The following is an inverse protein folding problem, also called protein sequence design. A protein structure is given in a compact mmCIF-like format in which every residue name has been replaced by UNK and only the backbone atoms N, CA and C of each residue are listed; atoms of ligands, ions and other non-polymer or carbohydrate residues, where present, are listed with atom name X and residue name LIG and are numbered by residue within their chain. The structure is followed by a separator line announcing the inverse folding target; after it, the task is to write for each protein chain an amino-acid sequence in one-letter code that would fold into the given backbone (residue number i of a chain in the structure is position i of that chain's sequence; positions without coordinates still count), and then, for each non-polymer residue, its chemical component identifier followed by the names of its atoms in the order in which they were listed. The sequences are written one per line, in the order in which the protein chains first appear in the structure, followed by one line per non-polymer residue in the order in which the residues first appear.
data_IF_978560387223
#
_entry.id   IF_978560387223
#
_cell.length_a   1.000
_cell.length_b   1.000
_cell.length_c   1.000
_cell.angle_alpha   90.00
_cell.angle_beta   90.00
_cell.angle_gamma   90.00
#
_symmetry.space_group_name_H-M   'P 1'
#
loop_
_entity.id
_entity.type
_entity.pdbx_description
1 polymer ?
#
# COMPACT_ATOMS: atom_id res chain seq x y z
N UNK A 1 -45.11 32.79 16.74
CA UNK A 1 -44.89 33.54 17.60
C UNK A 1 -43.73 34.20 17.21
N UNK A 2 -43.46 35.00 15.94
CA UNK A 2 -42.51 35.34 15.48
C UNK A 2 -42.42 36.89 15.86
N UNK A 3 -43.57 37.76 15.54
CA UNK A 3 -43.20 39.21 16.10
C UNK A 3 -43.37 39.49 17.54
N UNK A 4 -42.09 40.42 18.26
CA UNK A 4 -43.01 40.76 19.89
C UNK A 4 -43.60 41.88 19.72
N UNK A 5 -43.51 42.41 18.92
CA UNK A 5 -44.53 44.19 18.54
C UNK A 5 -44.37 44.41 17.16
N UNK A 6 -45.79 45.41 16.94
CA UNK A 6 -45.43 45.99 15.68
C UNK A 6 -45.92 47.81 16.03
N UNK A 7 -45.20 48.48 15.65
CA UNK A 7 -45.09 49.77 16.07
C UNK A 7 -45.56 50.72 14.91
N UNK A 8 -46.62 51.50 15.08
CA UNK A 8 -47.02 52.00 14.09
C UNK A 8 -46.42 53.97 14.16
N UNK A 9 -45.97 54.56 13.33
CA UNK A 9 -45.14 55.74 13.57
C UNK A 9 -45.46 57.03 12.82
N UNK A 10 -46.19 57.87 13.40
CA UNK A 10 -46.44 58.78 13.20
C UNK A 10 -45.77 59.63 11.50
N UNK A 11 -46.44 60.60 10.87
CA UNK A 11 -45.60 61.09 9.73
C UNK A 11 -44.26 61.98 10.18
N UNK A 12 -44.24 62.33 11.60
CA UNK A 12 -43.55 62.98 12.15
C UNK A 12 -42.35 62.42 13.22
N UNK A 13 -42.60 60.73 12.87
CA UNK A 13 -41.24 60.05 13.37
C UNK A 13 -41.66 59.61 14.88
N UNK A 14 -42.83 59.82 15.44
CA UNK A 14 -43.39 59.51 16.55
C UNK A 14 -43.94 57.97 16.67
N UNK A 15 -43.66 57.47 17.49
CA UNK A 15 -44.12 56.10 18.35
C UNK A 15 -45.53 55.92 18.35
N UNK A 16 -46.45 55.33 18.12
CA UNK A 16 -47.72 55.04 18.69
C UNK A 16 -47.84 53.72 18.35
N UNK A 17 -47.87 52.88 19.92
CA UNK A 17 -48.11 51.38 20.03
C UNK A 17 -49.17 51.16 20.93
N UNK A 18 -49.41 50.03 20.85
CA UNK A 18 -50.91 49.78 21.29
C UNK A 18 -50.99 49.10 22.85
N UNK A 19 -49.80 49.39 23.73
CA UNK A 19 -49.51 49.16 25.04
C UNK A 19 -49.07 50.15 25.88
N UNK A 20 -48.52 51.53 24.70
CA UNK A 20 -47.80 52.47 26.03
C UNK A 20 -46.65 52.64 26.09
N UNK A 21 -46.34 51.49 25.62
CA UNK A 21 -44.32 51.30 25.44
C UNK A 21 -43.94 52.13 24.82
N UNK A 22 -42.76 53.24 24.62
CA UNK A 22 -42.56 54.11 23.95
C UNK A 22 -43.25 55.37 23.11
N UNK A 23 -44.00 55.39 23.51
CA UNK A 23 -45.73 56.70 23.35
C UNK A 23 -44.95 57.74 23.42
N UNK A 24 -45.18 58.31 22.25
CA UNK A 24 -44.23 59.81 22.01
C UNK A 24 -43.09 60.15 21.94
N UNK A 25 -42.23 58.88 22.24
CA UNK A 25 -40.68 59.28 21.85
C UNK A 25 -40.47 59.15 20.08
N UNK A 26 -39.60 60.16 20.02
CA UNK A 26 -38.84 60.20 18.49
C UNK A 26 -38.23 59.33 17.74
N UNK A 27 -38.32 58.69 16.57
CA UNK A 27 -37.35 57.39 16.34
C UNK A 27 -37.30 58.22 14.78
N UNK A 28 -37.23 59.07 14.84
CA UNK A 28 -37.29 60.15 13.38
C UNK A 28 -36.01 60.13 12.37
N UNK A 29 -34.66 59.46 13.07
CA UNK A 29 -33.36 59.70 12.93
C UNK A 29 -33.10 57.99 12.13
N UNK A 30 -33.73 57.82 12.91
CA UNK A 30 -33.45 55.84 12.75
C UNK A 30 -33.78 55.64 11.52
N UNK A 31 -32.90 54.49 10.72
CA UNK A 31 -33.14 53.95 9.41
C UNK A 31 -34.76 53.03 9.66
N UNK A 32 -35.24 52.53 10.28
CA UNK A 32 -36.52 52.13 10.24
C UNK A 32 -37.44 53.22 9.67
N UNK A 33 -37.53 54.49 9.80
CA UNK A 33 -38.21 55.41 9.31
C UNK A 33 -37.70 56.09 8.46
N UNK A 34 -36.62 55.77 8.28
CA UNK A 34 -36.13 56.93 6.65
C UNK A 34 -36.20 56.03 5.95
N UNK A 35 -36.24 54.47 5.99
CA UNK A 35 -35.80 54.09 4.71
C UNK A 35 -37.47 53.65 4.78
N UNK A 36 -38.03 53.09 5.61
CA UNK A 36 -39.61 52.31 5.55
C UNK A 36 -40.49 53.55 5.27
N UNK A 37 -40.05 54.92 5.15
CA UNK A 37 -41.12 55.93 4.59
C UNK A 37 -41.29 55.71 3.21
N UNK A 38 -40.07 55.49 2.16
CA UNK A 38 -39.55 55.65 0.96
C UNK A 38 -40.26 53.86 0.27
N UNK A 39 -39.82 53.14 0.79
CA UNK A 39 -40.60 51.83 0.30
C UNK A 39 -40.70 50.95 1.50
N UNK A 40 -41.27 49.36 1.12
CA UNK A 40 -40.99 48.01 2.16
C UNK A 40 -39.40 47.89 2.44
N UNK A 41 -38.50 48.31 3.42
CA UNK A 41 -37.69 48.00 4.21
C UNK A 41 -37.18 47.12 5.01
N UNK A 42 -36.07 46.60 5.16
CA UNK A 42 -35.88 45.24 5.89
C UNK A 42 -34.39 45.57 6.34
N UNK A 43 -34.00 45.64 7.55
CA UNK A 43 -33.12 45.98 7.55
C UNK A 43 -32.58 44.73 8.44
N UNK A 44 -30.88 44.29 8.31
CA UNK A 44 -30.15 43.83 8.84
C UNK A 44 -30.39 43.74 10.56
N UNK A 45 -29.95 42.42 10.91
CA UNK A 45 -29.57 41.92 12.15
C UNK A 45 -29.00 42.86 12.71
N UNK A 46 -29.55 43.98 14.07
CA UNK A 46 -28.99 44.80 15.13
C UNK A 46 -29.69 44.59 17.10
N UNK A 47 -28.78 44.92 17.54
CA UNK A 47 -29.26 45.21 19.05
C UNK A 47 -30.14 46.00 19.41
N UNK A 48 -31.62 45.62 19.80
CA UNK A 48 -32.39 46.54 20.08
C UNK A 48 -32.26 47.64 21.19
N UNK A 49 -31.61 48.73 20.77
CA UNK A 49 -31.22 49.71 22.25
C UNK A 49 -31.97 50.11 23.09
N UNK A 50 -33.14 50.86 22.57
CA UNK A 50 -34.47 51.24 23.63
C UNK A 50 -35.46 50.40 23.89
N UNK A 51 -35.80 49.27 23.18
CA UNK A 51 -36.51 47.95 23.14
C UNK A 51 -36.03 46.94 23.99
N UNK A 52 -34.66 47.11 24.36
CA UNK A 52 -34.37 45.87 25.24
C UNK A 52 -34.51 46.60 26.80
N UNK A 53 -34.48 47.97 27.01
CA UNK A 53 -34.24 48.45 27.95
C UNK A 53 -36.07 47.70 28.83
N UNK A 54 -36.71 47.78 27.79
CA UNK A 54 -38.60 47.89 28.20
C UNK A 54 -39.07 46.09 28.31
N UNK A 55 -37.85 45.47 27.57
CA UNK A 55 -38.76 44.33 27.44
C UNK A 55 -38.09 42.92 28.37
N UNK A 56 -38.45 42.16 29.02
CA UNK A 56 -38.07 41.33 30.09
C UNK A 56 -37.07 40.40 29.29
N UNK A 57 -35.88 40.42 30.03
CA UNK A 57 -34.82 39.95 29.35
C UNK A 57 -34.05 38.71 30.40
N UNK A 58 -34.81 37.19 30.13
CA UNK A 58 -34.32 36.52 31.39
C UNK A 58 -32.84 35.91 30.87
N UNK A 59 -32.79 35.76 29.56
CA UNK A 59 -31.53 35.38 29.59
C UNK A 59 -30.13 36.00 29.53
N UNK A 60 -30.46 37.31 29.83
CA UNK A 60 -29.60 38.30 30.34
C UNK A 60 -28.46 38.64 28.78
N UNK A 61 -28.66 37.98 27.41
CA UNK A 61 -28.02 38.37 26.11
C UNK A 61 -28.26 39.63 25.73
N UNK A 62 -27.86 40.27 24.76
CA UNK A 62 -28.29 41.27 24.21
C UNK A 62 -29.79 40.73 22.95
N UNK A 63 -30.59 41.59 23.10
CA UNK A 63 -31.90 41.33 22.42
C UNK A 63 -31.55 41.63 20.77
N UNK A 64 -31.55 40.87 19.99
CA UNK A 64 -31.16 41.04 18.66
C UNK A 64 -32.52 41.05 17.47
N UNK A 65 -32.86 41.61 16.85
CA UNK A 65 -33.92 42.17 16.12
C UNK A 65 -34.17 42.33 14.60
N UNK A 66 -34.79 41.92 13.52
CA UNK A 66 -34.87 41.85 12.19
C UNK A 66 -35.82 42.95 12.16
N UNK A 67 -36.02 44.31 11.63
CA UNK A 67 -36.83 45.28 11.17
C UNK A 67 -37.52 44.97 9.71
N UNK A 68 -38.79 45.11 9.68
CA UNK A 68 -39.18 45.43 8.68
C UNK A 68 -40.27 46.60 8.82
N UNK A 69 -40.23 47.44 7.95
CA UNK A 69 -40.93 49.26 7.47
C UNK A 69 -41.66 48.93 6.37
N UNK A 70 -42.30 49.50 6.58
CA UNK A 70 -43.35 50.51 4.85
C UNK A 70 -43.77 51.43 5.29
N UNK A 71 -44.38 52.28 4.11
CA UNK A 71 -45.21 53.30 4.33
C UNK A 71 -46.29 53.20 4.45
N UNK A 72 -46.96 53.80 5.57
CA UNK A 72 -48.56 53.65 5.46
C UNK A 72 -49.74 55.01 4.51
N UNK A 73 -49.98 54.64 3.81
CA UNK A 73 -51.04 55.87 2.98
C UNK A 73 -52.21 55.88 3.19
N UNK A 74 -52.86 56.72 3.15
CA UNK A 74 -54.52 57.39 2.94
C UNK A 74 -54.97 56.17 1.74
N UNK A 75 -56.83 56.45 1.77
CA UNK A 75 -57.31 56.02 0.66
C UNK A 75 -57.27 56.91 -0.61
N UNK A 76 -56.27 58.33 -0.02
CA UNK A 76 -56.05 59.30 -0.96
C UNK A 76 -54.71 59.24 -1.50
N UNK A 77 -53.55 58.43 -1.40
CA UNK A 77 -52.78 58.31 -1.55
C UNK A 77 -51.64 59.46 -0.71
N UNK A 78 -52.13 59.91 0.62
CA UNK A 78 -51.57 61.14 1.61
C UNK A 78 -50.46 59.94 2.41
N UNK A 79 -49.19 60.09 2.28
CA UNK A 79 -48.36 59.80 3.45
C UNK A 79 -48.75 59.54 5.04
N UNK A 80 -49.55 58.62 5.94
CA UNK A 80 -49.60 58.95 6.90
C UNK A 80 -48.64 58.57 8.01
N UNK A 81 -47.79 58.00 8.07
CA UNK A 81 -46.70 57.22 8.39
C UNK A 81 -45.92 55.93 8.14
N UNK A 82 -45.48 55.20 8.96
CA UNK A 82 -44.68 54.30 9.14
C UNK A 82 -45.11 53.39 10.02
N UNK A 83 -45.73 51.45 8.86
CA UNK A 83 -45.70 50.56 9.75
C UNK A 83 -44.17 49.59 10.08
N UNK A 84 -43.54 49.62 11.12
CA UNK A 84 -42.82 48.85 11.51
C UNK A 84 -42.46 47.42 12.35
N UNK A 85 -42.56 46.93 12.04
CA UNK A 85 -42.30 44.97 12.99
C UNK A 85 -41.19 45.20 12.99
N UNK A 86 -40.83 44.43 14.54
CA UNK A 86 -40.04 44.08 15.13
C UNK A 86 -39.71 42.52 14.95
N UNK A 87 -39.34 41.65 14.82
CA UNK A 87 -38.97 40.25 14.30
C UNK A 87 -37.80 40.12 16.03
N UNK A 88 -38.20 39.01 16.47
CA UNK A 88 -37.22 38.33 17.16
C UNK A 88 -36.10 37.85 16.35
N UNK A 89 -34.95 37.50 16.82
CA UNK A 89 -33.79 36.92 16.16
C UNK A 89 -33.91 35.71 16.89
N UNK A 90 -34.33 35.19 17.81
CA UNK A 90 -34.59 33.86 18.80
C UNK A 90 -35.04 33.11 17.72
N UNK A 91 -35.97 33.14 16.81
CA UNK A 91 -35.90 32.11 15.58
C UNK A 91 -34.97 31.50 15.16
N UNK A 92 -33.98 32.62 14.82
CA UNK A 92 -32.98 32.11 13.96
C UNK A 92 -31.73 30.76 14.69
N UNK A 93 -31.77 31.04 15.64
CA UNK A 93 -31.38 30.24 17.09
C UNK A 93 -32.07 29.04 17.16
N UNK A 94 -33.34 28.97 17.61
CA UNK A 94 -34.32 27.75 17.13
C UNK A 94 -34.09 26.65 15.84
N UNK A 95 -34.17 27.52 14.96
CA UNK A 95 -33.59 26.88 13.33
C UNK A 95 -32.35 25.90 13.42
N UNK A 96 -31.45 26.81 13.84
CA UNK A 96 -30.30 26.34 13.91
C UNK A 96 -29.62 24.99 15.11
N UNK A 97 -30.70 25.58 16.01
CA UNK A 97 -30.86 23.81 16.84
C UNK A 97 -31.67 22.79 16.33
N UNK A 98 -32.85 23.31 15.81
CA UNK A 98 -34.02 22.07 15.38
C UNK A 98 -32.96 21.46 13.80
N UNK A 99 -32.59 22.63 12.83
CA UNK A 99 -32.12 21.83 11.31
C UNK A 99 -30.85 21.10 12.26
N UNK A 100 -29.66 21.33 12.71
CA UNK A 100 -29.07 20.61 13.63
C UNK A 100 -28.65 19.81 14.50
N UNK A 101 -29.72 18.93 14.31
CA UNK A 101 -29.36 18.11 15.56
C UNK A 101 -28.42 17.17 16.28
N UNK A 102 -28.40 16.77 17.35
CA UNK A 102 -27.10 15.76 17.83
C UNK A 102 -26.24 15.60 16.62
N UNK A 103 -27.13 14.81 16.20
CA UNK A 103 -26.84 13.31 15.47
C UNK A 103 -25.89 14.49 13.58
N UNK A 104 -26.24 15.76 14.32
CA UNK A 104 -25.05 16.46 12.81
C UNK A 104 -24.38 16.73 13.26
N UNK A 105 -24.11 17.11 14.24
CA UNK A 105 -22.77 17.45 15.52
C UNK A 105 -21.79 16.15 15.37
N UNK A 106 -22.44 15.34 15.22
CA UNK A 106 -21.22 13.87 15.59
C UNK A 106 -20.56 13.98 13.77
N UNK A 107 -20.89 14.86 13.10
CA UNK A 107 -20.19 15.18 12.01
C UNK A 107 -18.76 15.96 11.85
N UNK A 108 -18.74 17.06 12.77
CA UNK A 108 -17.87 17.87 12.87
C UNK A 108 -18.04 18.95 12.24
N UNK A 109 -19.30 19.16 11.67
CA UNK A 109 -19.57 20.42 10.47
C UNK A 109 -20.26 21.37 11.31
N UNK A 110 -19.89 22.49 11.44
CA UNK A 110 -20.42 23.98 11.86
C UNK A 110 -20.86 24.57 10.53
N UNK A 111 -22.35 25.04 11.15
CA UNK A 111 -22.80 25.62 10.35
C UNK A 111 -22.76 27.44 10.95
N UNK A 112 -22.23 28.38 10.03
CA UNK A 112 -22.42 29.55 10.49
C UNK A 112 -23.08 30.93 9.80
N UNK A 113 -23.84 31.60 9.76
CA UNK A 113 -24.58 32.47 8.85
C UNK A 113 -24.10 34.16 9.08
N UNK A 114 -23.66 34.80 8.63
CA UNK A 114 -22.96 35.72 7.86
C UNK A 114 -23.92 36.67 7.65
N UNK A 115 -23.70 38.15 7.88
CA UNK A 115 -24.13 39.30 7.31
C UNK A 115 -23.53 39.61 6.09
N UNK A 116 -24.06 41.19 5.45
CA UNK A 116 -23.57 40.74 4.24
C UNK A 116 -22.02 41.52 4.16
N UNK A 117 -21.52 42.32 5.41
CA UNK A 117 -20.27 42.73 5.67
C UNK A 117 -19.49 41.43 6.04
N UNK A 118 -19.64 40.49 6.03
CA UNK A 118 -19.05 39.41 6.73
C UNK A 118 -18.98 39.25 8.26
N UNK A 119 -19.69 39.76 9.25
CA UNK A 119 -20.14 39.90 10.06
C UNK A 119 -20.81 38.40 10.58
N UNK A 120 -20.64 37.74 12.28
CA UNK A 120 -21.05 36.09 12.19
C UNK A 120 -22.10 36.93 13.18
N UNK A 121 -23.41 36.30 12.48
CA UNK A 121 -24.67 36.19 12.69
C UNK A 121 -25.52 35.19 13.74
N UNK A 122 -24.94 34.36 13.47
CA UNK A 122 -25.31 33.14 13.77
C UNK A 122 -23.93 31.94 13.91
N UNK A 123 -23.64 30.76 14.88
CA UNK A 123 -22.45 30.03 14.77
C UNK A 123 -22.13 30.17 15.90
N UNK A 124 -21.12 29.40 16.16
CA UNK A 124 -19.92 29.01 17.84
C UNK A 124 -19.75 30.21 18.43
N UNK A 125 -20.18 30.27 19.58
CA UNK A 125 -20.32 31.38 20.69
C UNK A 125 -18.93 32.16 20.44
N UNK A 126 -17.84 31.57 20.39
CA UNK A 126 -16.70 32.39 20.59
C UNK A 126 -16.66 33.03 19.06
N UNK A 127 -17.02 33.18 17.95
CA UNK A 127 -16.95 33.55 16.75
C UNK A 127 -18.50 34.85 16.03
N UNK A 128 -19.62 34.95 17.16
CA UNK A 128 -20.48 35.94 17.11
C UNK A 128 -20.15 37.06 16.94
N UNK A 129 -20.48 37.93 16.26
CA UNK A 129 -20.58 39.30 16.41
C UNK A 129 -18.36 39.84 15.52
N UNK A 130 -18.04 38.65 15.38
CA UNK A 130 -16.36 38.87 14.67
C UNK A 130 -16.93 39.11 13.10
N UNK A 131 -16.18 39.61 12.36
CA UNK A 131 -15.74 39.82 10.96
C UNK A 131 -14.90 39.03 10.36
N UNK A 132 -15.46 37.92 10.06
CA UNK A 132 -14.38 36.86 8.79
C UNK A 132 -13.64 37.88 7.08
N UNK A 133 -13.83 38.58 7.26
CA UNK A 133 -13.21 39.56 6.38
C UNK A 133 -12.37 38.77 5.84
N UNK A 134 -10.99 38.22 6.85
CA UNK A 134 -9.90 37.66 6.36
C UNK A 134 -9.96 36.35 5.61
N UNK A 135 -11.78 36.39 5.43
CA UNK A 135 -11.37 34.36 4.03
C UNK A 135 -11.30 35.26 3.05
N UNK A 136 -10.21 34.63 2.32
CA UNK A 136 -10.55 35.13 0.42
C UNK A 136 -12.00 35.03 -0.31
N UNK A 137 -12.23 33.91 0.08
CA UNK A 137 -13.75 33.57 -0.39
C UNK A 137 -15.07 34.73 0.02
N UNK A 138 -14.99 35.09 0.99
CA UNK A 138 -15.61 36.19 1.45
C UNK A 138 -15.86 37.46 0.69
N UNK A 139 -14.39 37.81 1.09
CA UNK A 139 -14.22 39.42 0.21
C UNK A 139 -14.16 38.80 -1.73
N UNK A 140 -15.45 38.85 -1.64
CA UNK A 140 -15.44 39.10 -3.30
C UNK A 140 -16.94 39.59 -3.96
N UNK A 141 -17.29 39.98 -5.18
CA UNK A 141 -18.58 40.38 -5.36
C UNK A 141 -19.59 39.17 -5.44
N UNK A 142 -20.52 39.34 -4.92
CA UNK A 142 -21.61 38.63 -4.52
C UNK A 142 -22.17 37.52 -5.83
N UNK A 143 -21.69 36.14 -5.35
CA UNK A 143 -21.71 35.19 -6.50
C UNK A 143 -22.59 34.30 -6.22
N UNK A 144 -23.69 34.14 -7.09
CA UNK A 144 -25.09 33.40 -7.34
C UNK A 144 -25.02 31.68 -7.09
N UNK A 145 -23.39 30.96 -7.01
CA UNK A 145 -23.40 30.01 -7.55
C UNK A 145 -22.19 29.37 -5.74
N UNK A 146 -22.99 28.48 -5.36
CA UNK A 146 -22.43 27.73 -3.77
C UNK A 146 -20.68 27.88 -4.56
N UNK A 147 -20.04 27.83 -3.70
CA UNK A 147 -18.48 27.53 -3.33
C UNK A 147 -17.94 26.72 -2.36
N UNK A 148 -16.61 26.56 -2.50
CA UNK A 148 -16.13 25.59 -1.12
C UNK A 148 -14.72 26.02 -1.84
N UNK A 149 -14.00 25.74 -0.46
CA UNK A 149 -12.42 26.17 -0.57
C UNK A 149 -11.82 25.27 0.86
N UNK A 150 -10.39 25.08 0.64
CA UNK A 150 -9.77 24.99 2.09
C UNK A 150 -9.01 26.06 2.20
N UNK A 151 -9.50 26.28 3.57
CA UNK A 151 -9.30 27.87 3.98
C UNK A 151 -8.30 27.54 5.49
N UNK A 152 -7.71 28.62 6.04
CA UNK A 152 -7.38 28.65 7.36
C UNK A 152 -7.83 29.65 8.02
N UNK A 153 -8.47 29.44 8.78
CA UNK A 153 -9.74 29.96 9.82
C UNK A 153 -8.61 30.82 10.94
N UNK A 154 -8.79 32.26 11.65
CA UNK A 154 -8.38 32.98 12.16
C UNK A 154 -8.24 32.26 13.77
N UNK A 155 -8.64 30.91 13.88
CA UNK A 155 -8.29 29.72 15.16
C UNK A 155 -6.92 28.90 14.59
N UNK A 156 -5.99 29.50 13.27
CA UNK A 156 -5.28 28.88 13.03
C UNK A 156 -5.12 27.47 11.94
N UNK A 157 -6.58 26.66 12.36
CA UNK A 157 -6.93 25.96 11.85
C UNK A 157 -7.13 26.00 10.63
N UNK A 158 -7.31 24.47 9.83
CA UNK A 158 -8.03 24.38 8.09
C UNK A 158 -8.76 23.97 8.26
N UNK A 159 -10.07 24.40 7.62
CA UNK A 159 -11.20 23.82 7.56
C UNK A 159 -11.67 23.40 5.82
N UNK A 160 -12.42 22.94 5.59
CA UNK A 160 -13.13 22.68 4.53
C UNK A 160 -14.51 23.40 4.62
N UNK A 161 -14.49 24.84 3.48
CA UNK A 161 -15.44 25.01 4.10
C UNK A 161 -16.31 25.82 2.78
N UNK A 162 -18.04 25.53 2.40
CA UNK A 162 -18.66 26.23 2.01
C UNK A 162 -19.43 27.01 1.81
N UNK A 163 -19.53 28.15 0.73
CA UNK A 163 -20.53 29.13 0.97
C UNK A 163 -21.50 29.28 0.15
N UNK A 164 -22.22 29.69 0.58
CA UNK A 164 -23.79 30.11 -0.35
C UNK A 164 -24.62 31.43 0.33
N UNK A 165 -24.85 32.51 -0.59
CA UNK A 165 -25.09 33.33 -0.92
C UNK A 165 -26.88 33.49 -0.76
N UNK A 166 -27.57 33.81 0.49
CA UNK A 166 -28.67 34.18 -0.13
C UNK A 166 -29.14 35.05 -1.12
N UNK A 167 -29.69 34.82 -2.11
CA UNK A 167 -30.65 35.49 -3.28
C UNK A 167 -31.88 35.71 -2.51
N UNK A 168 -32.32 36.69 -3.16
CA UNK A 168 -33.50 37.72 -2.67
C UNK A 168 -34.91 36.45 -3.40
N UNK A 169 -36.35 37.14 -2.53
CA UNK A 169 -37.59 35.93 -3.85
C UNK A 169 -38.62 37.32 -3.48
N UNK A 170 -38.60 37.21 -5.13
CA UNK A 170 -39.89 37.87 -5.55
C UNK A 170 -39.30 39.66 -5.37
N UNK A 171 -40.33 40.42 -5.18
CA UNK A 171 -40.13 41.34 -4.91
C UNK A 171 -39.22 41.85 -3.43
N UNK A 172 -38.58 40.74 -2.73
CA UNK A 172 -37.41 41.36 -1.46
C UNK A 172 -36.27 40.66 -2.37
N UNK A 173 -35.31 41.11 -2.30
CA UNK A 173 -33.70 41.38 -3.19
C UNK A 173 -33.25 40.96 -1.84
N UNK A 174 -33.80 40.14 -0.62
CA UNK A 174 -32.78 39.69 0.23
C UNK A 174 -31.53 40.59 1.14
N UNK A 175 -31.50 39.85 2.30
CA UNK A 175 -30.27 40.80 3.04
C UNK A 175 -28.80 40.72 2.35
N UNK A 176 -28.60 40.00 1.63
CA UNK A 176 -27.08 39.32 1.26
C UNK A 176 -26.37 38.11 2.05
N UNK A 177 -26.91 37.92 3.03
CA UNK A 177 -27.08 37.31 4.24
C UNK A 177 -25.86 35.95 3.55
N UNK A 178 -24.61 35.39 3.73
CA UNK A 178 -24.17 34.52 3.75
C UNK A 178 -24.33 32.94 4.66
N UNK A 179 -24.56 32.09 4.03
CA UNK A 179 -24.52 30.88 4.78
C UNK A 179 -23.03 29.92 4.76
N UNK A 180 -22.79 29.38 5.63
CA UNK A 180 -21.26 28.96 5.35
C UNK A 180 -21.32 27.63 6.60
N UNK A 181 -20.89 26.47 5.69
CA UNK A 181 -20.62 25.63 6.36
C UNK A 181 -19.24 25.19 6.31
N UNK A 182 -18.75 24.97 7.77
CA UNK A 182 -17.26 24.69 7.72
C UNK A 182 -16.62 23.06 8.62
N UNK A 183 -16.03 22.18 8.27
CA UNK A 183 -15.85 21.13 8.96
C UNK A 183 -14.12 20.68 8.65
N UNK A 184 -13.34 20.60 10.06
CA UNK A 184 -11.74 20.57 10.29
C UNK A 184 -11.47 19.28 8.85
N UNK A 185 -10.37 19.65 8.15
CA UNK A 185 -9.64 18.44 7.28
C UNK A 185 -9.28 17.72 8.03
N UNK A 186 -9.18 17.79 8.94
CA UNK A 186 -8.69 16.27 9.24
C UNK A 186 -9.95 15.17 9.71
N UNK A 187 -10.73 15.68 10.44
CA UNK A 187 -11.91 15.25 10.41
C UNK A 187 -12.67 15.00 9.15
N UNK A 188 -12.82 15.66 8.11
CA UNK A 188 -13.50 15.56 6.75
C UNK A 188 -12.14 14.64 5.91
N UNK A 189 -10.91 14.19 6.16
CA UNK A 189 -10.59 13.56 5.31
C UNK A 189 -9.70 11.66 6.29
N UNK A 190 -10.52 12.06 7.46
CA UNK A 190 -9.87 10.89 8.59
C UNK A 190 -10.50 9.26 7.55
N UNK A 191 -12.02 9.57 6.78
CA UNK A 191 -11.88 7.79 6.64
C UNK A 191 -11.23 7.44 5.49
N UNK A 192 -10.62 8.30 4.63
CA UNK A 192 -9.69 8.45 3.18
C UNK A 192 -8.41 7.87 3.91
N UNK A 193 -7.83 8.11 5.43
CA UNK A 193 -6.73 7.61 6.19
C UNK A 193 -6.86 6.19 6.50
N UNK A 194 -8.12 6.26 6.79
CA UNK A 194 -8.39 4.72 7.15
C UNK A 194 -8.10 4.04 6.48
N UNK A 195 -9.16 4.09 4.94
CA UNK A 195 -9.05 3.54 3.81
C UNK A 195 -7.53 3.21 3.22
N UNK A 196 -6.52 4.37 3.25
CA UNK A 196 -5.19 4.25 2.53
C UNK A 196 -4.51 3.12 3.70
N UNK A 197 -4.89 3.45 5.06
CA UNK A 197 -4.09 2.27 6.05
C UNK A 197 -4.73 0.67 5.86
N UNK A 198 -5.76 0.53 5.88
CA UNK A 198 -6.24 -0.88 5.24
C UNK A 198 -5.85 -0.78 4.01
N UNK A 199 -5.88 -0.70 3.75
CA UNK A 199 -5.22 -1.25 2.00
C UNK A 199 -3.47 -1.29 1.63
N UNK A 200 -2.96 -0.38 2.85
CA UNK A 200 -1.65 -0.82 2.65
C UNK A 200 -1.44 -1.87 3.64
N UNK A 201 -1.87 -2.11 4.30
CA UNK A 201 -2.12 -3.62 5.62
C UNK A 201 -2.20 -4.38 4.82
N UNK A 202 -3.59 -4.56 3.91
CA UNK A 202 -3.90 -5.86 2.86
C UNK A 202 -2.60 -5.84 1.76
N UNK A 203 -2.07 -5.11 1.45
CA UNK A 203 -1.19 -4.87 0.24
C UNK A 203 0.32 -5.58 1.03
N UNK A 204 0.93 -4.87 2.05
CA UNK A 204 1.86 -5.58 3.17
C UNK A 204 1.54 -7.59 3.23
N UNK A 205 -0.04 -7.37 3.81
CA UNK A 205 -0.05 -8.85 4.07
C UNK A 205 0.25 -9.96 2.52
N UNK A 206 -0.88 -9.37 1.61
CA UNK A 206 -0.59 -10.14 0.19
C UNK A 206 1.17 -10.50 -0.41
N UNK A 207 1.68 -9.38 0.10
CA UNK A 207 3.29 -8.96 -0.33
C UNK A 207 3.93 -10.30 0.04
N UNK A 208 3.92 -10.01 1.52
CA UNK A 208 4.56 -11.07 2.48
C UNK A 208 3.96 -12.34 2.10
N UNK A 209 2.53 -12.96 2.04
CA UNK A 209 2.44 -14.35 1.76
C UNK A 209 2.90 -14.41 -0.06
N UNK A 210 2.40 -13.57 -0.64
CA UNK A 210 3.41 -13.86 -2.42
C UNK A 210 5.18 -14.06 -2.22
N UNK A 211 5.49 -13.60 -1.70
CA UNK A 211 6.85 -13.70 -0.94
C UNK A 211 7.15 -14.96 -0.41
N UNK A 212 6.51 -15.64 0.89
CA UNK A 212 6.69 -17.04 1.05
C UNK A 212 6.37 -17.75 -0.07
N UNK A 213 4.92 -17.57 -0.40
CA UNK A 213 4.81 -18.72 -1.51
C UNK A 213 5.61 -18.57 -2.48
N UNK A 214 6.21 -17.47 -2.88
CA UNK A 214 7.17 -17.66 -4.02
C UNK A 214 8.82 -18.55 -3.59
N UNK A 215 9.11 -17.80 -2.49
CA UNK A 215 9.83 -18.27 -1.69
C UNK A 215 9.53 -20.08 -1.31
N UNK A 216 8.96 -20.60 -1.33
CA UNK A 216 8.54 -22.45 -1.15
C UNK A 216 8.43 -23.02 -2.32
N UNK A 217 7.90 -22.08 -3.75
CA UNK A 217 7.87 -22.95 -4.55
C UNK A 217 9.33 -22.86 -5.31
N UNK A 218 9.79 -21.85 -5.08
CA UNK A 218 11.58 -21.57 -5.69
C UNK A 218 11.91 -22.75 -5.10
N UNK A 219 12.05 -22.71 -3.57
CA UNK A 219 12.95 -23.70 -3.03
C UNK A 219 12.49 -24.92 -3.18
N UNK A 220 11.24 -25.42 -3.48
CA UNK A 220 10.88 -26.78 -3.89
C UNK A 220 11.24 -27.42 -5.02
N UNK A 221 11.33 -26.76 -6.37
CA UNK A 221 12.02 -26.37 -7.27
C UNK A 221 13.59 -26.76 -7.31
N UNK A 222 14.41 -25.88 -6.77
CA UNK A 222 15.91 -25.58 -7.27
C UNK A 222 16.53 -26.69 -5.99
N UNK A 223 15.70 -27.29 -5.01
CA UNK A 223 16.56 -28.53 -3.95
C UNK A 223 16.96 -29.29 -4.81
N UNK A 224 16.23 -30.04 -5.61
CA UNK A 224 16.25 -31.11 -6.36
C UNK A 224 17.32 -31.35 -7.71
N UNK A 225 17.30 -30.07 -8.29
CA UNK A 225 18.11 -29.66 -9.52
C UNK A 225 19.71 -29.64 -8.86
N UNK A 226 19.64 -28.99 -7.31
CA UNK A 226 21.21 -28.89 -6.84
C UNK A 226 21.80 -30.18 -6.44
N UNK A 227 20.66 -31.38 -5.78
CA UNK A 227 21.09 -32.21 -5.24
C UNK A 227 21.73 -33.29 -6.66
N UNK A 228 20.97 -33.09 -7.64
CA UNK A 228 21.35 -34.24 -8.75
C UNK A 228 22.24 -32.96 -9.64
N UNK A 229 22.77 -32.03 -9.87
CA UNK A 229 24.30 -31.76 -9.88
C UNK A 229 25.14 -31.76 -9.23
N UNK A 230 24.76 -31.66 -7.86
CA UNK A 230 26.19 -32.61 -6.97
C UNK A 230 26.71 -33.43 -7.27
N UNK A 231 25.56 -34.18 -7.00
CA UNK A 231 25.81 -35.62 -7.56
C UNK A 231 26.72 -35.92 -8.76
N UNK A 232 26.55 -35.19 -10.15
CA UNK A 232 26.80 -35.03 -10.80
C UNK A 232 28.31 -35.14 -11.40
N UNK A 233 28.38 -34.02 -10.05
CA UNK A 233 29.99 -33.78 -10.16
C UNK A 233 30.64 -34.44 -9.02
N UNK A 234 30.31 -35.01 -8.30
CA UNK A 234 31.29 -35.67 -7.31
C UNK A 234 31.46 -37.31 -8.43
N UNK A 235 30.79 -38.14 -8.88
CA UNK A 235 31.00 -38.53 -10.17
C UNK A 235 32.14 -38.43 -11.06
N UNK A 236 32.62 -36.95 -11.15
CA UNK A 236 33.41 -36.52 -12.05
C UNK A 236 35.00 -36.80 -11.55
N UNK A 237 34.82 -36.37 -10.25
CA UNK A 237 36.00 -36.80 -9.24
C UNK A 237 36.43 -37.92 -8.63
N UNK A 238 35.95 -38.96 -9.05
CA UNK A 238 36.24 -40.50 -8.85
C UNK A 238 35.49 -41.39 -7.67
N UNK A 239 34.80 -40.39 -7.10
CA UNK A 239 33.89 -41.06 -6.05
C UNK A 239 33.05 -42.11 -6.77
N UNK A 240 33.46 -43.34 -6.96
CA UNK A 240 32.34 -44.04 -7.97
C UNK A 240 31.44 -44.91 -6.74
N UNK A 241 31.19 -44.43 -5.48
CA UNK A 241 30.53 -44.95 -4.30
C UNK A 241 28.95 -44.25 -4.11
N UNK A 242 28.92 -43.22 -5.15
CA UNK A 242 27.45 -42.57 -4.72
C UNK A 242 26.50 -42.20 -5.97
N UNK A 243 25.18 -43.59 -5.88
CA UNK A 243 24.33 -43.71 -6.73
C UNK A 243 23.49 -42.03 -7.00
N UNK A 244 23.27 -42.26 -7.91
CA UNK A 244 22.28 -40.56 -8.28
C UNK A 244 20.78 -41.11 -7.53
N UNK A 245 20.46 -40.32 -6.79
CA UNK A 245 19.41 -40.77 -5.76
C UNK A 245 17.90 -40.69 -6.55
N UNK A 246 17.01 -41.40 -6.17
CA UNK A 246 15.79 -41.18 -7.14
C UNK A 246 15.05 -40.21 -6.21
N UNK A 247 14.80 -39.18 -7.00
CA UNK A 247 14.00 -37.74 -7.15
C UNK A 247 12.87 -38.15 -7.42
N UNK A 248 11.77 -38.03 -5.64
CA UNK A 248 10.72 -38.45 -5.83
C UNK A 248 9.88 -37.10 -6.17
N UNK A 249 10.56 -36.06 -6.95
CA UNK A 249 9.58 -35.24 -7.39
C UNK A 249 8.86 -34.83 -8.32
N UNK A 250 8.93 -34.05 -9.26
CA UNK A 250 7.88 -34.04 -10.88
C UNK A 250 8.21 -34.98 -11.55
N UNK A 251 7.08 -35.67 -12.43
CA UNK A 251 7.45 -36.54 -13.19
C UNK A 251 8.66 -36.22 -14.58
N UNK A 252 8.87 -34.99 -15.12
CA UNK A 252 10.07 -34.58 -15.23
C UNK A 252 11.88 -35.11 -14.45
N UNK A 253 11.06 -34.58 -13.39
CA UNK A 253 12.65 -35.09 -12.67
C UNK A 253 12.55 -36.54 -12.63
N UNK A 254 11.98 -36.93 -12.05
CA UNK A 254 11.87 -38.30 -12.24
C UNK A 254 12.79 -38.97 -13.25
N UNK A 255 12.28 -38.72 -14.23
CA UNK A 255 12.37 -38.87 -16.11
C UNK A 255 14.23 -38.71 -15.84
N UNK A 256 14.23 -37.62 -15.25
CA UNK A 256 15.37 -36.91 -15.84
C UNK A 256 16.86 -38.21 -15.07
N UNK A 257 16.28 -38.07 -13.27
CA UNK A 257 17.20 -38.77 -12.77
C UNK A 257 17.20 -40.29 -13.20
N UNK A 258 16.37 -41.12 -13.72
CA UNK A 258 16.02 -42.37 -14.26
C UNK A 258 17.39 -42.26 -15.63
N UNK A 259 16.99 -41.57 -16.58
CA UNK A 259 17.60 -41.40 -17.52
C UNK A 259 19.43 -41.27 -17.28
N UNK A 260 19.04 -40.16 -16.29
CA UNK A 260 21.08 -39.84 -15.76
C UNK A 260 21.24 -42.09 -14.95
N UNK A 261 21.01 -41.96 -14.63
CA UNK A 261 21.30 -43.47 -13.66
C UNK A 261 21.26 -44.22 -14.75
N UNK A 262 20.50 -44.26 -16.03
CA UNK A 262 20.93 -45.61 -16.75
C UNK A 262 22.03 -45.19 -17.67
N UNK A 263 22.24 -44.07 -18.07
CA UNK A 263 23.07 -43.40 -18.46
C UNK A 263 24.94 -43.93 -17.98
N UNK A 264 24.69 -43.64 -16.68
CA UNK A 264 26.09 -44.05 -15.71
C UNK A 264 25.45 -45.29 -15.45
N UNK A 265 25.32 -46.28 -15.18
CA UNK A 265 24.66 -47.71 -15.13
C UNK A 265 25.92 -48.16 -16.62
N UNK A 266 25.32 -47.52 -17.79
CA UNK A 266 25.95 -48.30 -18.90
C UNK A 266 27.20 -47.89 -18.94
N UNK A 267 27.85 -46.68 -19.14
CA UNK A 267 28.87 -46.38 -18.74
C UNK A 267 29.62 -47.41 -18.02
N UNK A 268 29.39 -47.46 -16.78
CA UNK A 268 30.26 -48.32 -15.47
C UNK A 268 30.33 -49.76 -16.13
N UNK A 269 29.68 -50.10 -17.18
CA UNK A 269 29.36 -51.55 -17.56
C UNK A 269 30.63 -51.72 -19.01
N UNK A 270 30.43 -50.84 -19.33
CA UNK A 270 31.49 -50.57 -20.90
C UNK A 270 32.65 -50.67 -19.90
N UNK A 271 32.97 -49.47 -19.33
CA UNK A 271 34.66 -49.71 -18.18
C UNK A 271 35.08 -50.59 -18.07
N UNK A 272 34.07 -51.69 -16.98
CA UNK A 272 34.18 -52.84 -16.27
C UNK A 272 34.65 -54.08 -18.06
N UNK A 273 34.02 -54.12 -18.84
CA UNK A 273 33.69 -54.46 -20.36
C UNK A 273 35.53 -54.29 -20.51
N UNK A 274 35.69 -52.94 -20.67
CA UNK A 274 37.14 -52.93 -21.45
C UNK A 274 38.17 -52.95 -20.65
N UNK A 275 37.74 -52.88 -19.03
CA UNK A 275 38.98 -53.28 -18.20
C UNK A 275 39.50 -54.81 -18.39
N UNK A 276 38.16 -55.76 -18.68
CA UNK A 276 38.28 -57.45 -18.77
C UNK A 276 39.02 -57.39 -20.33
N UNK A 277 38.69 -56.70 -20.97
CA UNK A 277 39.35 -57.09 -22.48
C UNK A 277 40.82 -56.85 -22.31
N UNK A 278 40.90 -55.89 -21.97
CA UNK A 278 42.73 -55.55 -21.58
C UNK A 278 43.08 -56.75 -20.70
N UNK A 279 42.51 -57.21 -19.70
CA UNK A 279 43.31 -57.74 -18.85
C UNK A 279 43.67 -59.32 -20.15
N UNK A 280 42.01 -59.74 -20.62
CA UNK A 280 42.53 -61.28 -21.19
C UNK A 280 43.53 -60.81 -22.48
N UNK A 281 43.77 -59.29 -22.98
CA UNK A 281 44.42 -59.11 -24.13
C UNK A 281 46.28 -59.16 -23.54
N UNK A 282 46.27 -58.95 -22.43
CA UNK A 282 47.23 -58.65 -21.89
C UNK A 282 47.94 -59.46 -20.88
N UNK A 283 47.40 -60.59 -20.22
CA UNK A 283 47.77 -61.54 -19.34
C UNK A 283 47.40 -63.55 -20.11
N UNK A 284 48.38 -64.21 -19.57
CA UNK A 284 48.48 -65.22 -19.99
C UNK A 284 47.21 -66.04 -18.77
N UNK A 285 46.37 -66.61 -19.48
CA UNK A 285 45.53 -67.06 -18.25
C UNK A 285 45.99 -68.47 -17.59
N UNK A 286 46.62 -69.29 -17.73
CA UNK A 286 47.46 -70.30 -16.82
C UNK A 286 48.52 -69.81 -16.30
N UNK A 287 48.78 -68.83 -16.20
CA UNK A 287 49.94 -68.21 -14.92
C UNK A 287 49.76 -67.12 -14.43
N UNK A 288 48.88 -66.35 -15.13
CA UNK A 288 48.64 -65.02 -14.58
C UNK A 288 49.72 -63.75 -14.68
N UNK A 289 50.82 -64.21 -15.49
CA UNK A 289 51.53 -63.38 -15.86
C UNK A 289 51.29 -62.20 -17.15
N UNK A 290 52.37 -61.18 -17.22
CA UNK A 290 51.94 -60.55 -18.85
C UNK A 290 52.43 -61.24 -19.75
N UNK A 291 51.72 -61.59 -20.77
CA UNK A 291 51.89 -62.26 -21.91
C UNK A 291 52.95 -61.93 -22.68
N UNK A 292 53.03 -62.28 -24.09
CA UNK A 292 53.71 -61.87 -25.36
C UNK A 292 53.37 -60.49 -25.73
N UNK A 293 52.27 -60.48 -25.93
CA UNK A 293 52.16 -58.71 -26.08
C UNK A 293 51.87 -58.13 -25.60
N UNK A 294 51.89 -58.09 -24.33
CA UNK A 294 52.26 -57.03 -23.40
C UNK A 294 53.38 -56.95 -23.09
N UNK A 295 54.11 -57.77 -23.63
CA UNK A 295 55.96 -57.65 -23.33
C UNK A 295 56.40 -56.60 -24.31
N UNK A 296 55.64 -57.07 -25.75
CA UNK A 296 55.62 -56.17 -26.89
C UNK A 296 55.27 -54.85 -26.74
N UNK A 297 54.50 -54.65 -26.31
CA UNK A 297 53.85 -52.83 -26.18
C UNK A 297 54.89 -52.83 -24.93
N UNK A 298 55.22 -53.08 -23.79
CA UNK A 298 56.19 -52.74 -22.68
C UNK A 298 57.50 -51.82 -23.31
N UNK A 299 57.79 -53.19 -24.48
CA UNK A 299 59.14 -52.77 -24.60
C UNK A 299 59.23 -52.06 -26.01
N UNK A 300 58.07 -51.90 -26.52
CA UNK A 300 57.89 -50.53 -27.50
C UNK A 300 57.82 -48.98 -26.82
N UNK A 301 57.74 -49.17 -25.60
CA UNK A 301 57.35 -47.89 -24.87
C UNK A 301 58.74 -47.70 -23.94
N UNK A 302 59.52 -48.39 -23.16
CA UNK A 302 60.35 -48.34 -22.17
C UNK A 302 61.94 -48.07 -23.43
N UNK A 303 61.79 -48.87 -24.54
CA UNK A 303 63.61 -49.06 -25.27
C UNK A 303 63.32 -46.91 -25.16
N UNK A 304 62.79 -46.62 -26.17
CA UNK A 304 63.07 -45.25 -26.36
C UNK A 304 63.49 -44.00 -25.12
N UNK A 305 62.04 -44.62 -24.45
CA UNK A 305 62.63 -44.09 -22.79
C UNK A 305 63.77 -44.36 -22.19
N UNK A 306 64.13 -45.64 -21.99
CA UNK A 306 65.46 -45.87 -21.87
C UNK A 306 66.78 -45.04 -22.67
N UNK A 307 66.47 -44.90 -24.04
CA UNK A 307 67.56 -44.36 -24.70
C UNK A 307 67.42 -42.77 -24.70
N UNK A 308 66.46 -41.88 -23.98
CA UNK A 308 66.49 -40.60 -23.64
C UNK A 308 67.00 -40.41 -22.19
N UNK A 309 66.98 -41.13 -21.71
CA UNK A 309 67.01 -41.29 -20.33
C UNK A 309 68.95 -41.57 -20.32
N UNK A 310 69.58 -42.09 -20.76
CA UNK A 310 70.59 -42.70 -21.05
C UNK A 310 71.03 -43.72 -19.87
N UNK A 311 69.71 -44.66 -20.38
CA UNK A 311 69.61 -45.95 -19.49
C UNK A 311 69.80 -46.86 -19.88
N UNK A 312 71.00 -48.02 -19.24
CA UNK A 312 71.00 -49.19 -19.74
C UNK A 312 69.30 -50.00 -19.72
N UNK A 313 68.91 -50.88 -20.37
CA UNK A 313 68.12 -51.90 -20.35
C UNK A 313 68.65 -53.16 -20.13
N UNK A 314 68.27 -54.67 -19.57
CA UNK A 314 68.55 -55.73 -19.96
C UNK A 314 67.38 -56.61 -19.70
N UNK A 315 67.07 -57.55 -20.79
CA UNK A 315 66.47 -58.28 -21.40
C UNK A 315 67.20 -59.99 -20.63
N UNK A 316 66.67 -60.61 -19.19
CA UNK A 316 67.27 -61.67 -18.91
C UNK A 316 65.84 -62.62 -19.74
N UNK A 317 66.33 -63.45 -20.50
CA UNK A 317 65.62 -64.76 -21.23
C UNK A 317 65.84 -66.03 -20.56
N UNK A 318 65.42 -66.49 -20.22
CA UNK A 318 64.92 -68.30 -18.63
C UNK A 318 64.58 -69.09 -19.83
N UNK A 319 65.14 -70.32 -20.03
CA UNK A 319 64.63 -71.39 -20.73
C UNK A 319 64.50 -72.42 -19.80
N UNK A 320 63.37 -73.29 -19.96
CA UNK A 320 63.47 -74.63 -19.24
C UNK A 320 63.46 -75.35 -19.83
N UNK A 321 64.70 -76.20 -19.33
CA UNK A 321 65.02 -77.52 -19.84
C UNK A 321 64.52 -78.92 -19.85
N UNK A 322 64.37 -79.22 -20.42
CA UNK A 322 63.54 -80.95 -20.28
C UNK A 322 61.95 -81.22 -19.84
N UNK A 323 61.54 -79.54 -20.20
CA UNK A 323 59.99 -79.59 -20.02
C UNK A 323 59.30 -79.83 -20.96
N UNK A 324 59.49 -80.76 -21.98
CA UNK A 324 58.75 -81.45 -23.16
C UNK A 324 58.90 -82.96 -22.25
N UNK A 325 59.86 -83.17 -21.89
CA UNK A 325 59.89 -84.66 -20.89
C UNK A 325 58.78 -84.85 -20.47
N UNK A 326 58.55 -84.11 -19.04
CA UNK A 326 57.15 -83.75 -18.42
C UNK A 326 56.40 -83.42 -18.72
N UNK A 327 55.88 -83.01 -19.71
CA UNK A 327 54.99 -83.68 -20.03
C UNK A 327 54.35 -84.96 -21.02
N UNK A 328 55.63 -85.33 -21.93
CA UNK A 328 55.65 -86.50 -22.41
C UNK A 328 55.44 -88.12 -21.47
N UNK A 329 56.07 -87.43 -20.23
CA UNK A 329 55.86 -88.56 -18.92
C UNK A 329 54.58 -88.59 -17.96
N UNK A 330 54.10 -87.42 -17.58
CA UNK A 330 53.06 -86.79 -16.38
C UNK A 330 52.29 -86.17 -17.20
N UNK A 331 51.91 -86.40 -18.53
CA UNK A 331 51.15 -85.40 -19.17
C UNK A 331 51.41 -83.86 -19.10
N UNK A 332 50.48 -83.31 -19.95
CA UNK A 332 50.12 -81.82 -20.16
C UNK A 332 49.79 -81.58 -19.03
N UNK A 333 48.88 -81.75 -18.21
CA UNK A 333 48.50 -81.19 -16.69
C UNK A 333 49.44 -80.89 -15.82
N UNK A 334 50.32 -82.10 -15.88
CA UNK A 334 51.52 -81.62 -14.76
C UNK A 334 52.76 -80.88 -14.98
N UNK A 335 52.81 -80.51 -16.62
CA UNK A 335 53.49 -79.29 -16.49
C UNK A 335 52.85 -77.98 -16.76
N UNK A 336 51.82 -77.59 -16.92
CA UNK A 336 50.85 -76.66 -16.13
C UNK A 336 51.39 -76.15 -15.30
N UNK A 337 51.18 -77.30 -13.97
CA UNK A 337 51.14 -77.20 -12.84
C UNK A 337 52.76 -76.78 -12.28
N UNK A 338 53.38 -77.13 -13.21
CA UNK A 338 55.08 -76.74 -13.21
C UNK A 338 55.40 -75.33 -13.42
N UNK A 339 54.47 -75.08 -14.90
CA UNK A 339 54.63 -73.18 -14.98
C UNK A 339 54.21 -72.56 -14.20
N UNK A 340 52.80 -73.13 -13.50
CA UNK A 340 52.17 -72.14 -12.32
C UNK A 340 53.55 -71.97 -11.13
N UNK A 341 53.43 -73.31 -10.31
CA UNK A 341 54.59 -73.14 -9.21
C UNK A 341 55.99 -72.13 -9.88
N UNK A 342 56.57 -72.51 -10.95
CA UNK A 342 57.55 -71.97 -11.47
C UNK A 342 57.56 -70.41 -11.57
N UNK A 343 56.43 -69.85 -11.88
CA UNK A 343 55.92 -68.34 -11.66
C UNK A 343 55.74 -67.65 -10.56
N UNK A 344 55.68 -68.83 -9.75
CA UNK A 344 55.24 -68.31 -7.99
C UNK A 344 56.36 -67.65 -7.68
N UNK A 345 57.33 -68.42 -8.05
CA UNK A 345 59.40 -68.81 -7.26
C UNK A 345 59.45 -67.60 -7.90
N UNK A 346 59.29 -66.93 -9.39
CA UNK A 346 59.81 -66.20 -9.93
C UNK A 346 59.35 -64.77 -9.33
N UNK A 347 57.85 -64.67 -9.22
CA UNK A 347 57.24 -63.28 -8.52
C UNK A 347 57.95 -62.91 -7.13
N UNK A 348 58.38 -64.77 -6.28
CA UNK A 348 58.51 -64.38 -5.07
C UNK A 348 59.92 -63.81 -5.08
N UNK A 349 60.90 -64.21 -5.86
CA UNK A 349 62.04 -63.91 -6.12
C UNK A 349 62.51 -62.31 -6.59
N UNK A 350 61.55 -62.09 -7.61
CA UNK A 350 61.43 -60.61 -7.56
C UNK A 350 60.73 -59.67 -7.10
N UNK A 351 59.76 -59.89 -6.38
CA UNK A 351 59.03 -58.82 -5.62
C UNK A 351 59.43 -58.48 -4.52
N UNK A 352 60.91 -58.31 -4.08
CA UNK A 352 61.51 -58.07 -2.83
C UNK A 352 62.75 -57.15 -3.49
N UNK A 353 62.34 -56.35 -4.63
CA UNK A 353 63.45 -55.48 -5.40
C UNK A 353 62.53 -54.21 -5.41
#
# INVERSE_FOLDING_TARGET
MLSRGSVSLTQQGQCRLPRGILEGQSIAARPVFLEGRQSLWVGDVHEAVLLAQLLPNPSGEALKFVDIATPVHDSQGEFLGVLAVHLSWEWAEYIQQSMFSPAQQRQDTELLLLSADGTVLLGPEALIGQSLNSLKHIAGPTRTSPQWAIETWPDGERYVTGYAWSSGFEDFPGLGWIAVSRKPVTSAFAPVEELQTAIMAIGIVLALLSAIIGWLTASRMAAPLTRLARAADQMHDGEHNNFIPLESGSPELKRLSTSMRDMVSRLLEQRSTINRLEDLANTDPLTGLPNRAFLTQYLQLAIPEAQRNHQSMVVIYIDLDCFKQVNDELGHHAGDLLLIEITQRLKKCTAQW
#
